data_IF_423120021707
#
_entry.id   IF_423120021707
#
_cell.length_a   1.000
_cell.length_b   1.000
_cell.length_c   1.000
_cell.angle_alpha   90.00
_cell.angle_beta   90.00
_cell.angle_gamma   90.00
#
_symmetry.space_group_name_H-M   'P 1'
#
loop_
_entity.id
_entity.type
_entity.pdbx_description
1 polymer ?
#
# COMPACT_ATOMS: atom_id res chain seq x y z
N UNK A 1 19.77 -4.63 5.28
CA UNK A 1 18.20 -4.86 5.54
C UNK A 1 17.74 -5.87 6.02
N UNK A 2 17.46 -6.36 7.55
CA UNK A 2 16.71 -7.60 7.83
C UNK A 2 15.05 -7.67 7.17
N UNK A 3 14.88 -8.56 6.90
CA UNK A 3 13.65 -8.91 6.16
C UNK A 3 12.39 -8.39 6.93
N UNK A 4 12.57 -8.52 8.21
CA UNK A 4 11.19 -7.95 9.21
C UNK A 4 11.18 -6.26 9.06
N UNK A 5 12.38 -5.82 9.02
CA UNK A 5 12.36 -3.96 8.85
C UNK A 5 11.85 -3.68 7.66
N UNK A 6 11.84 -4.52 6.51
CA UNK A 6 11.46 -4.28 4.72
C UNK A 6 9.69 -4.48 5.33
N UNK A 7 9.39 -5.65 6.02
CA UNK A 7 8.08 -6.10 6.23
C UNK A 7 7.18 -4.99 6.89
N UNK A 8 7.79 -4.34 8.12
CA UNK A 8 7.35 -3.81 8.76
C UNK A 8 7.31 -2.49 8.11
N UNK A 9 8.03 -2.10 7.53
CA UNK A 9 7.97 -0.72 6.60
C UNK A 9 6.87 -0.79 5.52
N UNK A 10 6.42 -2.20 4.81
CA UNK A 10 5.66 -2.39 3.93
C UNK A 10 4.02 -2.26 4.77
N UNK A 11 4.41 -2.89 5.82
CA UNK A 11 2.92 -3.23 6.49
C UNK A 11 2.26 -1.96 7.19
N UNK A 12 3.57 -1.28 7.44
CA UNK A 12 2.94 0.45 8.07
C UNK A 12 2.44 1.29 6.80
N UNK A 13 2.94 1.44 5.15
CA UNK A 13 3.06 2.08 4.80
C UNK A 13 1.21 1.67 4.18
N UNK A 14 0.53 0.11 4.29
CA UNK A 14 -0.50 -0.16 3.66
C UNK A 14 -1.35 0.15 5.03
N UNK A 15 -1.39 0.55 6.20
CA UNK A 15 -2.21 0.94 7.20
C UNK A 15 -2.40 1.85 7.02
N UNK A 16 -1.80 3.59 6.16
CA UNK A 16 -1.95 4.62 5.41
C UNK A 16 -3.67 4.69 5.00
N UNK A 17 -3.67 3.37 4.29
CA UNK A 17 -4.92 3.63 3.91
C UNK A 17 -6.20 3.05 4.35
N UNK A 18 -6.10 2.27 5.44
CA UNK A 18 -7.05 1.99 6.78
C UNK A 18 -7.25 3.14 7.35
N UNK A 19 -6.28 3.49 8.03
CA UNK A 19 -6.14 4.89 8.82
C UNK A 19 -7.01 6.41 8.28
N UNK A 20 -6.98 6.47 6.72
CA UNK A 20 -7.65 7.46 6.17
C UNK A 20 -9.17 7.77 7.04
N UNK A 21 -9.34 8.82 6.61
CA UNK A 21 -10.20 9.87 7.34
C UNK A 21 -11.84 10.05 6.90
N UNK A 22 -11.27 10.07 4.90
CA UNK A 22 -12.03 10.36 4.04
C UNK A 22 -11.81 9.67 2.80
N UNK A 23 -12.73 9.73 1.32
CA UNK A 23 -12.30 9.11 0.16
C UNK A 23 -11.21 9.91 -0.65
N UNK A 24 -11.11 11.01 0.06
CA UNK A 24 -9.60 11.87 -0.95
C UNK A 24 -8.61 11.52 -0.19
N UNK A 25 -8.23 10.72 0.97
CA UNK A 25 -7.32 10.54 1.73
C UNK A 25 -7.24 8.93 1.44
N UNK A 26 -8.14 8.22 1.15
CA UNK A 26 -7.93 7.11 0.94
C UNK A 26 -7.19 6.59 -0.21
N UNK A 27 -7.43 7.42 -1.60
CA UNK A 27 -7.17 7.75 -2.67
C UNK A 27 -5.76 8.15 -2.84
N UNK A 28 -5.77 9.39 -1.37
CA UNK A 28 -4.05 9.61 -1.67
C UNK A 28 -2.94 8.51 -1.40
N UNK A 29 -3.70 7.80 0.01
CA UNK A 29 -2.65 7.16 0.50
C UNK A 29 -3.01 5.84 -0.38
N UNK A 30 -3.79 5.33 -1.00
CA UNK A 30 -3.42 4.51 -2.10
C UNK A 30 -2.12 4.85 -3.31
N UNK A 31 -2.57 5.93 -3.32
CA UNK A 31 -1.22 6.27 -4.34
C UNK A 31 0.34 6.59 -3.82
N UNK A 32 0.21 7.02 -3.02
CA UNK A 32 1.28 6.86 -1.76
C UNK A 32 2.30 5.64 -1.70
N UNK A 33 1.29 4.55 -1.24
CA UNK A 33 1.51 2.62 -1.56
C UNK A 33 1.91 2.92 -2.68
N UNK A 34 1.43 2.64 -4.00
CA UNK A 34 2.08 2.36 -5.12
C UNK A 34 3.21 2.93 -5.57
N UNK A 35 3.42 4.54 -5.42
CA UNK A 35 4.73 5.13 -5.38
C UNK A 35 5.70 4.50 -4.73
N UNK A 36 5.68 4.16 -3.48
CA UNK A 36 6.23 3.26 -2.55
C UNK A 36 6.61 1.78 -3.07
N UNK A 37 6.22 1.29 -3.75
CA UNK A 37 6.23 -0.33 -4.13
C UNK A 37 6.55 0.02 -5.00
N UNK A 38 6.65 1.05 -5.94
CA UNK A 38 7.32 1.26 -7.21
C UNK A 38 8.42 1.55 -7.01
N UNK A 39 9.03 2.37 -6.32
CA UNK A 39 10.53 2.77 -6.15
C UNK A 39 11.29 1.72 -5.69
N UNK A 40 10.57 0.86 -3.96
CA UNK A 40 11.19 -0.08 -4.01
C UNK A 40 11.43 -2.02 -5.36
N UNK A 41 11.12 -1.39 -5.98
CA UNK A 41 10.56 -2.39 -7.06
C UNK A 41 12.09 -2.13 -7.89
N UNK A 42 11.91 -0.89 -8.46
CA UNK A 42 12.82 -0.16 -9.40
C UNK A 42 14.32 -0.37 -8.46
N UNK A 43 14.11 0.11 -7.24
CA UNK A 43 15.95 -0.35 -6.48
C UNK A 43 15.84 -1.86 -6.40
N UNK A 44 15.31 -2.93 -7.01
CA UNK A 44 15.48 -4.25 -7.14
C UNK A 44 15.46 -4.56 -5.89
N UNK A 45 15.07 -4.28 -4.88
CA UNK A 45 14.49 -4.52 -3.24
C UNK A 45 13.21 -5.45 -3.21
N UNK A 46 12.80 -5.68 -4.00
CA UNK A 46 11.36 -6.35 -4.81
C UNK A 46 11.18 -7.47 -5.87
N UNK A 47 10.93 -8.69 -5.80
CA UNK A 47 10.50 -9.57 -7.10
C UNK A 47 9.03 -8.83 -7.71
N UNK A 48 8.98 -8.88 -8.69
CA UNK A 48 8.13 -8.65 -9.44
C UNK A 48 6.77 -9.19 -9.24
N UNK A 49 6.95 -10.60 -8.79
CA UNK A 49 5.34 -10.63 -7.92
C UNK A 49 5.44 -10.41 -6.85
N UNK A 50 5.96 -9.95 -5.79
CA UNK A 50 6.13 -9.35 -4.91
C UNK A 50 4.84 -7.90 -4.65
N UNK A 51 6.15 -6.88 -5.71
CA UNK A 51 5.64 -5.97 -5.97
C UNK A 51 3.65 -6.16 -6.51
N UNK A 52 3.54 -7.03 -7.44
CA UNK A 52 2.47 -7.00 -8.05
C UNK A 52 1.21 -7.33 -6.77
N UNK A 53 1.93 -8.55 -5.67
CA UNK A 53 0.81 -9.26 -4.79
C UNK A 53 0.68 -7.67 -3.97
N UNK A 54 1.53 -7.09 -3.23
CA UNK A 54 1.66 -5.67 -2.47
C UNK A 54 0.63 -4.51 -2.95
N UNK A 55 0.49 -4.43 -4.98
CA UNK A 55 0.04 -3.68 -4.96
C UNK A 55 -1.40 -3.88 -4.98
N UNK A 56 -2.04 -5.49 -5.14
CA UNK A 56 -3.45 -5.96 -5.14
C UNK A 56 -3.36 -6.12 -3.99
N UNK A 57 -3.11 -5.85 -2.93
CA UNK A 57 -3.32 -5.73 -1.31
C UNK A 57 -3.43 -4.31 -1.16
N UNK A 58 -2.88 -3.37 -1.74
CA UNK A 58 -3.47 -1.62 -1.48
C UNK A 58 -4.46 -2.03 -2.10
N UNK A 59 -5.33 -1.91 -3.54
CA UNK A 59 -6.34 -2.18 -3.97
C UNK A 59 -7.29 -2.47 -3.00
N UNK A 60 -7.33 -4.04 -2.61
CA UNK A 60 -8.26 -4.29 -1.72
C UNK A 60 -8.73 -3.69 -0.61
N UNK A 61 -7.36 -2.92 0.19
CA UNK A 61 -7.84 -2.05 1.07
C UNK A 61 -8.39 -1.16 0.87
N UNK A 62 -7.99 -0.37 -0.54
CA UNK A 62 -8.48 0.89 -1.14
C UNK A 62 -10.20 0.91 -0.94
N UNK A 63 -10.83 -0.77 -1.90
CA UNK A 63 -11.87 -0.59 -2.04
C UNK A 63 -12.74 -0.69 -1.04
N UNK A 64 -12.33 -1.33 0.18
CA UNK A 64 -12.85 -2.12 1.43
C UNK A 64 -13.03 -0.43 2.37
N UNK A 65 -12.30 -0.10 1.87
CA UNK A 65 -12.56 1.34 2.92
C UNK A 65 -13.04 2.48 2.43
N UNK A 66 -13.48 2.54 1.19
CA UNK A 66 -13.86 3.51 0.56
C UNK A 66 -15.68 2.81 0.51
N UNK A 67 -16.38 1.55 0.93
CA UNK A 67 -16.90 1.32 1.00
C UNK A 67 -17.21 1.34 2.64
N UNK A 68 -16.57 1.55 3.31
CA UNK A 68 -16.77 1.61 4.93
C UNK A 68 -16.95 2.52 4.91
N UNK A 69 -16.29 4.22 4.13
CA UNK A 69 -17.07 5.17 3.59
C UNK A 69 -18.33 5.18 2.96
N UNK A 70 -19.21 4.41 2.38
CA UNK A 70 -20.26 4.22 1.79
C UNK A 70 -20.54 4.95 0.75
N UNK A 71 -19.27 4.60 -0.11
CA UNK A 71 -18.79 5.64 -1.55
C UNK A 71 -18.41 4.21 -2.62
#
# INVERSE_FOLDING_TARGET
MCDELRQARIMKVLQLIVGAPDAVHVRAAAAYVHGYIDGLFDEGKLSVQTAQDLKWVAEMHRDKRLSDLNI
#
